data_IF_753372214549
#
_entry.id   IF_753372214549
#
_cell.length_a   1.000
_cell.length_b   1.000
_cell.length_c   1.000
_cell.angle_alpha   90.00
_cell.angle_beta   90.00
_cell.angle_gamma   90.00
#
_symmetry.space_group_name_H-M   'P 1'
#
loop_
_entity.id
_entity.type
_entity.pdbx_description
1 polymer ?
#
# COMPACT_ATOMS: atom_id res chain seq x y z
N UNK A 1 30.96 -12.84 2.17
CA UNK A 1 30.38 -12.71 1.17
C UNK A 1 30.93 -13.36 0.08
N UNK A 2 30.03 -13.41 -0.83
CA UNK A 2 30.30 -13.77 -2.08
C UNK A 2 30.66 -12.86 -2.97
N UNK A 3 31.61 -13.14 -3.95
CA UNK A 3 31.73 -12.06 -5.00
C UNK A 3 31.02 -12.00 -5.35
N UNK A 4 29.52 -12.41 -6.16
CA UNK A 4 28.24 -11.99 -6.81
C UNK A 4 27.48 -10.70 -5.85
N UNK A 5 27.37 -10.87 -4.62
CA UNK A 5 26.75 -9.64 -3.76
C UNK A 5 27.84 -8.75 -3.68
N UNK A 6 29.23 -8.81 -3.62
CA UNK A 6 30.04 -7.42 -3.42
C UNK A 6 29.86 -6.86 -5.32
N UNK A 7 30.40 -7.58 -5.87
CA UNK A 7 29.49 -7.40 -7.63
C UNK A 7 28.02 -6.66 -8.01
N UNK A 8 27.36 -6.85 -7.23
CA UNK A 8 25.70 -6.76 -7.50
C UNK A 8 25.91 -5.18 -6.43
N UNK A 9 26.38 -5.38 -5.29
CA UNK A 9 26.50 -3.94 -4.18
C UNK A 9 26.91 -3.04 -5.12
N UNK A 10 28.32 -3.20 -6.07
CA UNK A 10 28.84 -2.09 -6.83
C UNK A 10 28.41 -1.54 -8.18
N UNK A 11 27.54 -2.40 -8.55
CA UNK A 11 26.41 -1.95 -9.55
C UNK A 11 25.38 -1.35 -9.12
N UNK A 12 24.31 -1.58 -7.88
CA UNK A 12 23.20 -1.43 -7.54
C UNK A 12 23.71 0.23 -6.48
N UNK A 13 24.99 0.38 -6.34
CA UNK A 13 25.57 1.93 -5.63
C UNK A 13 25.45 2.92 -6.46
N UNK A 14 25.13 2.95 -7.54
CA UNK A 14 25.00 3.82 -8.58
C UNK A 14 23.63 4.13 -8.57
N UNK A 15 22.87 5.12 -9.40
CA UNK A 15 21.66 5.90 -9.97
C UNK A 15 21.32 4.90 -10.98
N UNK A 16 22.17 4.92 -12.01
CA UNK A 16 21.74 4.24 -13.33
C UNK A 16 21.50 2.66 -12.69
N UNK A 17 22.49 1.84 -11.66
CA UNK A 17 22.45 0.70 -11.37
C UNK A 17 20.71 0.39 -10.63
N UNK A 18 20.42 1.46 -9.94
CA UNK A 18 18.87 1.26 -9.35
C UNK A 18 18.30 1.34 -10.30
N UNK A 19 18.16 2.60 -11.45
CA UNK A 19 17.37 2.83 -12.55
C UNK A 19 17.70 1.60 -12.99
N UNK A 20 18.37 1.03 -13.38
CA UNK A 20 18.40 -0.39 -14.63
C UNK A 20 17.18 -1.30 -13.76
N UNK A 21 17.32 -1.43 -12.30
CA UNK A 21 16.76 -2.45 -11.56
C UNK A 21 15.01 -2.27 -11.37
N UNK A 22 14.73 -0.91 -11.05
CA UNK A 22 13.48 -0.72 -10.62
C UNK A 22 12.40 -0.81 -12.44
N UNK A 23 13.46 0.06 -13.50
CA UNK A 23 12.58 0.33 -14.67
C UNK A 23 13.40 -0.16 -15.73
N UNK A 24 13.81 -1.29 -15.98
CA UNK A 24 14.55 -1.91 -17.07
C UNK A 24 13.19 -1.84 -18.69
N UNK A 25 14.33 -1.26 -19.59
CA UNK A 25 13.53 -1.52 -20.69
C UNK A 25 12.95 -2.64 -21.16
N UNK A 26 13.55 -3.84 -20.43
CA UNK A 26 12.88 -4.99 -21.16
C UNK A 26 11.22 -5.42 -20.13
N UNK A 27 11.26 -4.62 -19.38
CA UNK A 27 9.50 -4.84 -18.52
C UNK A 27 8.71 -3.70 -18.88
N UNK A 28 7.97 -3.70 -19.85
CA UNK A 28 7.19 -3.39 -20.59
C UNK A 28 6.10 -2.85 -20.14
N UNK A 29 5.58 -3.49 -19.17
CA UNK A 29 4.59 -3.86 -18.42
C UNK A 29 4.46 -2.60 -17.19
N UNK A 30 6.23 -2.65 -16.48
CA UNK A 30 6.63 -1.48 -15.59
C UNK A 30 6.39 -1.93 -14.40
N UNK A 31 5.91 -3.60 -14.44
CA UNK A 31 5.54 -4.51 -13.26
C UNK A 31 6.85 -4.19 -12.25
N UNK A 32 8.24 -3.62 -12.18
CA UNK A 32 8.99 -3.87 -11.07
C UNK A 32 8.37 -2.38 -10.08
N UNK A 33 8.54 -1.61 -10.78
CA UNK A 33 7.92 -0.09 -10.07
C UNK A 33 6.21 -0.57 -10.03
N UNK A 34 5.68 -0.80 -10.24
CA UNK A 34 4.27 -1.27 -9.81
C UNK A 34 4.24 -1.68 -8.55
N UNK A 35 5.01 -2.89 -8.38
CA UNK A 35 5.29 -3.65 -7.06
C UNK A 35 5.50 -2.85 -6.06
N UNK A 36 6.35 -2.04 -6.67
CA UNK A 36 7.38 -0.86 -5.32
C UNK A 36 6.26 0.08 -4.96
N UNK A 37 5.44 0.56 -5.75
CA UNK A 37 4.21 1.61 -5.64
C UNK A 37 3.62 1.03 -4.55
N UNK A 38 2.62 0.19 -5.07
CA UNK A 38 1.79 -1.22 -4.52
C UNK A 38 2.19 -1.08 -2.62
N UNK A 39 3.71 -1.26 -2.65
CA UNK A 39 3.81 -1.30 -1.55
C UNK A 39 4.18 -0.14 -0.51
N UNK A 40 4.09 0.73 -1.12
CA UNK A 40 4.43 2.02 -0.17
C UNK A 40 2.84 2.89 -0.39
N UNK A 41 1.88 2.97 -1.43
CA UNK A 41 1.17 3.08 -1.56
C UNK A 41 -0.14 2.38 -1.48
N UNK A 42 -1.31 3.01 -0.71
CA UNK A 42 -2.55 2.73 -1.60
C UNK A 42 -3.50 3.75 -2.03
N UNK A 43 -3.97 3.48 -3.36
CA UNK A 43 -5.04 3.96 -3.94
C UNK A 43 -6.20 3.79 -4.22
N UNK A 44 -7.04 4.67 -2.80
CA UNK A 44 -8.59 4.18 -2.82
C UNK A 44 -9.76 4.62 -3.87
N UNK A 45 -9.18 5.81 -4.30
CA UNK A 45 -9.81 6.72 -5.42
C UNK A 45 -9.13 6.69 -7.30
N UNK A 46 -8.14 6.16 -7.07
CA UNK A 46 -7.33 6.13 -7.91
C UNK A 46 -6.54 4.36 -8.53
N UNK A 47 -6.47 4.03 -9.87
CA UNK A 47 -6.22 3.35 -10.14
C UNK A 47 -4.35 3.93 -10.99
N UNK A 48 -3.74 3.05 -10.94
CA UNK A 48 -2.36 3.55 -11.84
C UNK A 48 -2.61 3.37 -13.58
N UNK A 49 -2.49 3.86 -14.53
CA UNK A 49 -2.51 3.39 -15.93
C UNK A 49 -1.69 3.18 -16.54
N UNK A 50 -0.20 4.09 -16.23
CA UNK A 50 1.22 3.98 -16.50
C UNK A 50 2.19 4.47 -16.02
N UNK A 51 3.49 4.24 -15.76
CA UNK A 51 4.64 5.04 -14.99
C UNK A 51 5.34 5.09 -16.28
N UNK A 52 5.40 6.41 -16.92
CA UNK A 52 6.02 7.29 -17.75
C UNK A 52 7.57 7.38 -17.39
N UNK A 53 7.86 7.31 -16.55
CA UNK A 53 9.73 7.94 -16.09
C UNK A 53 9.07 7.28 -14.36
N UNK A 54 11.21 7.55 -14.39
CA UNK A 54 11.52 6.76 -12.66
C UNK A 54 12.69 7.65 -12.51
N UNK A 55 12.89 8.58 -11.66
CA UNK A 55 14.26 8.80 -11.34
C UNK A 55 14.98 8.66 -10.67
N UNK A 56 16.16 8.25 -10.10
CA UNK A 56 16.94 7.97 -9.18
C UNK A 56 17.51 9.09 -8.42
N UNK A 57 17.11 9.74 -7.21
CA UNK A 57 17.52 11.24 -6.52
C UNK A 57 18.72 10.58 -6.07
N UNK A 58 18.78 10.06 -5.28
CA UNK A 58 19.88 9.76 -3.98
C UNK A 58 19.72 7.93 -4.30
N UNK A 59 21.09 7.34 -3.64
CA UNK A 59 21.81 6.25 -3.49
C UNK A 59 22.49 5.89 -2.15
N UNK A 60 22.04 4.92 -1.37
CA UNK A 60 23.25 5.38 0.14
C UNK A 60 23.27 3.60 0.11
N UNK A 61 24.54 3.25 0.66
CA UNK A 61 24.93 1.92 0.68
C UNK A 61 24.91 1.35 2.34
N UNK A 62 24.82 0.27 2.58
CA UNK A 62 24.67 -0.84 4.73
C UNK A 62 24.61 0.90 5.06
N UNK A 63 23.03 0.61 5.28
CA UNK A 63 22.21 1.48 6.03
C UNK A 63 21.89 0.75 7.57
N UNK A 64 22.86 1.13 8.79
CA UNK A 64 22.16 0.43 9.63
C UNK A 64 20.40 0.98 10.37
N UNK A 65 19.97 -0.62 10.33
CA UNK A 65 18.58 0.16 11.01
C UNK A 65 18.34 -0.26 12.84
N UNK A 66 18.34 0.16 13.77
CA UNK A 66 18.02 0.13 15.12
C UNK A 66 16.58 -0.33 15.75
N UNK A 67 16.49 -1.85 15.38
CA UNK A 67 14.77 -1.72 15.86
C UNK A 67 14.58 -1.37 17.57
N UNK A 68 13.87 -0.54 17.34
CA UNK A 68 12.98 0.52 18.35
C UNK A 68 11.97 -0.81 19.35
N UNK A 69 12.25 -0.50 20.76
CA UNK A 69 11.22 -1.39 22.01
C UNK A 69 10.76 -0.71 22.40
N UNK A 70 9.39 -0.59 22.33
CA UNK A 70 8.51 0.38 23.36
C UNK A 70 8.45 -0.23 24.53
N UNK A 71 8.86 -0.08 25.82
CA UNK A 71 8.60 -0.40 26.95
C UNK A 71 7.41 0.58 27.04
N UNK A 72 5.89 -0.02 27.86
CA UNK A 72 5.14 0.57 28.15
C UNK A 72 5.10 0.43 29.90
N UNK A 73 5.11 0.83 30.84
CA UNK A 73 4.91 0.38 32.38
C UNK A 73 4.55 1.67 33.31
N UNK A 74 4.18 1.05 34.35
CA UNK A 74 3.54 1.92 35.38
C UNK A 74 4.42 2.07 36.54
N UNK A 75 4.93 3.01 36.75
CA UNK A 75 5.46 3.47 38.14
C UNK A 75 4.56 3.70 39.35
N UNK A 76 5.39 2.72 40.13
CA UNK A 76 3.89 3.47 41.74
C UNK A 76 5.06 3.42 42.61
N UNK A 77 4.57 4.66 43.20
CA UNK A 77 5.01 5.24 44.60
C UNK A 77 4.39 5.16 45.78
N UNK A 78 4.70 4.38 47.22
CA UNK A 78 4.03 4.58 47.99
C UNK A 78 4.11 5.27 49.17
N UNK A 79 3.86 6.62 49.47
CA UNK A 79 4.57 7.34 50.24
C UNK A 79 3.36 8.47 50.60
N UNK A 80 2.67 8.56 52.55
CA UNK A 80 1.87 8.31 52.37
C UNK A 80 0.46 8.78 51.66
N UNK A 81 0.07 9.62 50.78
CA UNK A 81 -0.37 9.33 49.63
C UNK A 81 -0.21 8.25 48.20
N UNK A 82 -1.01 7.60 47.65
CA UNK A 82 -1.08 7.47 46.38
C UNK A 82 -0.56 8.24 44.64
N UNK A 83 0.47 8.33 44.46
CA UNK A 83 0.86 8.80 43.28
C UNK A 83 1.43 7.59 42.30
N UNK A 84 0.57 7.74 40.97
CA UNK A 84 0.89 6.62 40.01
C UNK A 84 1.34 7.35 38.60
N UNK A 85 2.55 7.32 37.87
CA UNK A 85 2.66 7.58 37.15
C UNK A 85 2.72 6.56 35.60
N UNK A 86 2.17 6.95 34.81
CA UNK A 86 2.51 6.05 33.54
C UNK A 86 3.72 6.70 32.63
N UNK A 87 4.44 4.97 32.91
CA UNK A 87 5.72 5.24 32.10
C UNK A 87 6.21 4.66 30.43
N UNK A 88 6.30 5.60 29.78
CA UNK A 88 6.23 5.22 28.30
C UNK A 88 8.14 5.14 28.09
N UNK A 89 8.94 4.04 27.80
CA UNK A 89 10.27 4.59 27.51
C UNK A 89 10.16 3.71 26.17
N UNK A 90 10.52 4.88 25.28
CA UNK A 90 11.03 4.35 23.99
C UNK A 90 12.65 4.06 23.46
N UNK A 91 13.10 2.65 23.55
CA UNK A 91 14.54 2.54 23.14
C UNK A 91 15.22 1.43 22.18
N UNK A 92 16.09 1.70 21.84
CA UNK A 92 16.64 0.34 21.25
C UNK A 92 17.24 -1.03 21.93
N UNK A 93 17.15 -2.25 22.06
CA UNK A 93 17.44 -2.59 23.35
C UNK A 93 18.83 -3.57 23.25
N UNK A 94 19.74 -2.68 22.70
CA UNK A 94 21.09 -2.36 22.09
C UNK A 94 21.17 -4.00 21.05
N UNK A 95 20.06 -4.43 21.04
CA UNK A 95 20.22 -5.32 19.69
C UNK A 95 21.11 -5.15 18.42
N UNK A 96 21.77 -5.86 17.89
CA UNK A 96 22.63 -5.88 16.48
C UNK A 96 21.69 -5.20 15.41
N UNK A 97 22.40 -4.06 15.08
CA UNK A 97 21.68 -3.39 13.96
C UNK A 97 21.20 -4.76 12.60
N UNK A 98 20.29 -4.48 12.40
CA UNK A 98 19.57 -4.70 11.10
C UNK A 98 20.07 -4.07 10.15
N UNK A 99 20.64 -4.68 8.67
CA UNK A 99 21.34 -3.83 7.50
C UNK A 99 20.79 -3.79 6.53
N UNK A 100 20.72 -2.50 5.72
CA UNK A 100 19.66 -2.38 4.66
C UNK A 100 20.80 -2.50 3.37
N UNK A 101 21.25 -3.49 3.09
CA UNK A 101 22.26 -3.55 1.61
C UNK A 101 22.37 -2.00 1.09
N UNK A 102 21.52 -1.62 0.09
CA UNK A 102 21.43 -0.18 -0.36
C UNK A 102 19.84 0.15 0.20
N UNK A 103 19.86 1.87 0.05
CA UNK A 103 18.68 2.66 0.06
C UNK A 103 18.34 3.22 -0.97
N UNK A 104 17.53 3.55 -1.80
CA UNK A 104 17.66 4.75 -3.06
C UNK A 104 16.18 5.37 -2.37
N UNK A 105 16.15 6.78 -3.08
CA UNK A 105 15.27 7.42 -2.87
C UNK A 105 14.35 7.87 -4.50
N UNK A 106 13.92 7.85 -4.67
CA UNK A 106 12.94 7.46 -6.26
C UNK A 106 11.83 8.19 -6.49
N UNK A 107 11.65 9.21 -7.60
CA UNK A 107 10.69 9.85 -8.29
C UNK A 107 9.72 9.56 -9.33
N UNK A 108 8.81 8.85 -9.02
CA UNK A 108 7.71 8.26 -10.26
C UNK A 108 6.85 9.21 -10.70
N UNK A 109 6.91 9.04 -12.08
CA UNK A 109 6.38 9.81 -13.16
C UNK A 109 4.88 8.83 -12.98
N UNK A 110 3.92 8.78 -12.94
CA UNK A 110 2.94 7.80 -13.09
C UNK A 110 1.53 8.71 -13.71
N UNK A 111 0.57 8.18 -14.56
CA UNK A 111 -0.42 8.48 -15.05
C UNK A 111 -1.42 7.81 -14.54
N UNK A 112 -2.77 8.22 -13.45
CA UNK A 112 -3.63 7.96 -12.57
C UNK A 112 -5.25 7.95 -13.59
N UNK A 113 -5.84 7.04 -13.43
CA UNK A 113 -6.89 7.07 -13.92
C UNK A 113 -8.21 7.34 -12.22
N UNK A 114 -8.31 8.79 -12.81
CA UNK A 114 -8.83 8.98 -11.13
C UNK A 114 -10.04 8.79 -11.20
N UNK A 115 -11.14 7.72 -10.10
CA UNK A 115 -12.33 7.90 -10.45
C UNK A 115 -12.94 9.44 -9.00
N UNK A 116 -13.23 10.36 -9.67
CA UNK A 116 -13.66 11.36 -8.64
C UNK A 116 -14.74 11.12 -7.97
N UNK A 117 -15.78 10.30 -8.04
CA UNK A 117 -16.74 9.93 -7.44
C UNK A 117 -17.86 11.10 -6.97
N UNK A 118 -17.95 12.33 -8.12
CA UNK A 118 -18.68 12.95 -8.10
C UNK A 118 -20.04 12.93 -7.71
N UNK A 119 -20.80 13.57 -6.68
CA UNK A 119 -22.40 13.27 -6.59
C UNK A 119 -23.40 14.16 -7.35
N UNK A 120 -24.09 13.41 -8.40
CA UNK A 120 -24.62 14.33 -9.37
C UNK A 120 -26.13 14.27 -8.19
N UNK A 121 -26.36 13.43 -7.55
CA UNK A 121 -27.69 14.04 -6.17
C UNK A 121 -27.46 13.37 -5.18
N UNK A 122 -27.59 14.03 -3.81
CA UNK A 122 -27.74 13.27 -2.39
C UNK A 122 -28.89 13.66 -2.38
N UNK A 123 -29.62 12.61 -1.56
CA UNK A 123 -30.90 12.99 -1.38
C UNK A 123 -30.97 11.92 -0.21
N UNK A 124 -31.50 12.19 0.97
CA UNK A 124 -31.54 11.84 2.75
C UNK A 124 -33.06 12.35 3.02
N UNK A 125 -33.59 11.38 3.27
CA UNK A 125 -34.89 11.25 3.54
C UNK A 125 -34.90 10.24 4.66
N UNK A 126 -36.13 11.19 5.59
CA UNK A 126 -36.91 10.03 6.81
C UNK A 126 -37.66 8.84 6.10
N UNK A 127 -37.41 8.08 6.78
CA UNK A 127 -38.44 7.07 6.58
C UNK A 127 -39.70 7.16 7.34
N UNK A 128 -40.41 8.29 6.83
CA UNK A 128 -41.58 9.05 7.40
C UNK A 128 -42.57 7.78 7.36
N UNK A 129 -43.50 7.84 7.74
CA UNK A 129 -44.74 6.54 7.50
C UNK A 129 -45.19 6.78 6.08
N UNK A 130 -44.44 5.73 5.13
CA UNK A 130 -45.15 4.91 3.83
C UNK A 130 -46.45 3.71 4.24
N UNK A 131 -47.61 3.54 3.80
CA UNK A 131 -48.68 2.69 4.34
C UNK A 131 -48.18 1.88 2.71
N UNK A 132 -48.21 1.75 1.97
CA UNK A 132 -47.83 1.14 0.70
C UNK A 132 -46.49 1.02 -0.04
N UNK A 133 -46.17 0.26 -0.68
CA UNK A 133 -44.79 -0.01 -1.22
C UNK A 133 -44.90 1.19 -2.71
N UNK A 134 -46.05 1.49 -3.06
CA UNK A 134 -46.05 2.57 -4.56
C UNK A 134 -45.96 3.97 -3.85
N UNK A 135 -46.21 4.18 -2.61
CA UNK A 135 -46.10 5.43 -1.96
C UNK A 135 -44.73 5.15 -1.45
N UNK A 136 -43.66 4.11 -1.13
CA UNK A 136 -42.21 4.42 -0.98
C UNK A 136 -41.35 4.34 -2.42
N UNK A 137 -41.86 4.04 -3.67
CA UNK A 137 -41.83 3.84 -4.85
C UNK A 137 -41.40 5.31 -5.56
N UNK A 138 -42.47 6.02 -5.40
CA UNK A 138 -43.06 7.89 -5.27
C UNK A 138 -41.65 8.42 -4.67
N UNK A 139 -41.57 7.59 -3.11
CA UNK A 139 -40.68 8.82 -2.29
C UNK A 139 -39.22 8.21 -2.67
N UNK A 140 -38.92 7.23 -2.79
CA UNK A 140 -37.40 6.77 -3.46
C UNK A 140 -37.18 6.11 -5.15
N UNK A 141 -37.08 7.38 -5.55
CA UNK A 141 -36.89 7.34 -7.25
C UNK A 141 -35.86 7.11 -7.51
N UNK A 142 -34.31 6.69 -7.14
CA UNK A 142 -33.38 6.14 -7.67
C UNK A 142 -33.25 4.39 -6.79
N UNK A 143 -34.13 4.07 -6.02
CA UNK A 143 -33.64 3.25 -4.94
C UNK A 143 -34.27 1.74 -5.92
N UNK A 144 -34.39 0.97 -6.51
CA UNK A 144 -34.86 -0.30 -7.14
C UNK A 144 -35.12 -1.08 -6.37
N UNK A 145 -36.57 -0.93 -5.88
CA UNK A 145 -37.81 -1.33 -4.65
C UNK A 145 -37.61 -3.01 -5.55
N UNK A 146 -37.77 -3.20 -6.65
CA UNK A 146 -37.82 -4.63 -7.68
C UNK A 146 -36.94 -5.71 -7.15
N UNK A 147 -35.57 -5.26 -7.39
CA UNK A 147 -34.65 -5.77 -7.21
C UNK A 147 -34.03 -6.14 -5.82
N UNK A 148 -34.61 -5.16 -4.47
CA UNK A 148 -34.24 -5.54 -3.35
C UNK A 148 -35.15 -6.05 -2.65
N UNK A 149 -37.01 -6.22 -2.71
CA UNK A 149 -37.67 -7.07 -2.30
C UNK A 149 -37.38 -8.84 -2.75
N UNK A 150 -37.26 -8.92 -3.73
CA UNK A 150 -36.16 -10.36 -4.38
C UNK A 150 -35.51 -10.57 -4.07
N UNK A 151 -33.98 -9.67 -3.49
CA UNK A 151 -32.82 -10.33 -2.92
C UNK A 151 -33.09 -10.61 -1.69
N UNK A 152 -34.05 -10.03 -1.27
CA UNK A 152 -34.25 -10.22 0.74
C UNK A 152 -35.67 -11.12 0.92
N UNK A 153 -35.91 -11.97 -0.05
CA UNK A 153 -37.52 -12.37 0.06
C UNK A 153 -38.33 -11.21 0.94
N UNK A 154 -38.45 -10.74 0.57
CA UNK A 154 -39.46 -9.34 1.52
C UNK A 154 -40.80 -9.32 0.34
N UNK A 155 -41.74 -9.46 1.04
CA UNK A 155 -43.17 -9.24 -0.18
C UNK A 155 -43.80 -8.29 0.47
N UNK A 156 -44.20 -7.56 1.75
CA UNK A 156 -44.67 -6.96 2.67
C UNK A 156 -44.23 -5.38 2.72
N UNK A 157 -44.88 -4.47 3.05
CA UNK A 157 -44.57 -3.34 3.71
C UNK A 157 -43.95 -3.46 4.96
N UNK A 158 -44.80 -3.93 5.92
CA UNK A 158 -44.13 -4.38 7.42
C UNK A 158 -42.83 -5.12 7.23
N UNK A 159 -42.75 -5.85 6.25
CA UNK A 159 -41.13 -6.76 6.14
C UNK A 159 -40.04 -5.57 5.66
N UNK A 160 -40.30 -4.37 4.75
CA UNK A 160 -39.60 -3.26 4.39
C UNK A 160 -39.54 -2.35 6.07
N UNK A 161 -40.26 -2.09 6.25
CA UNK A 161 -39.93 -1.24 7.48
C UNK A 161 -39.37 -1.54 8.65
N UNK A 162 -39.29 -3.43 8.56
CA UNK A 162 -38.38 -4.31 9.71
C UNK A 162 -36.91 -4.30 9.34
N UNK A 163 -36.71 -3.94 7.65
CA UNK A 163 -35.29 -3.95 7.47
C UNK A 163 -34.84 -2.58 7.33
N UNK A 164 -35.73 -1.76 7.09
CA UNK A 164 -34.86 -0.38 7.09
C UNK A 164 -35.47 0.51 8.53
N UNK A 165 -34.43 0.38 9.87
CA UNK A 165 -34.74 0.85 11.07
C UNK A 165 -33.37 2.58 11.18
N UNK A 166 -33.00 2.83 9.63
CA UNK A 166 -32.17 3.77 9.74
C UNK A 166 -32.05 4.43 8.29
N UNK A 167 -32.02 5.98 8.51
CA UNK A 167 -32.04 6.57 7.21
C UNK A 167 -31.52 6.26 5.94
N UNK A 168 -32.66 6.41 4.98
CA UNK A 168 -31.78 6.01 3.53
C UNK A 168 -31.59 7.35 2.48
N UNK A 169 -30.50 6.93 2.71
CA UNK A 169 -29.62 8.27 1.87
C UNK A 169 -29.95 7.64 -0.38
N UNK A 170 -30.10 8.29 -0.76
CA UNK A 170 -30.32 8.10 -2.30
C UNK A 170 -28.75 8.57 -2.54
N UNK A 171 -27.97 8.38 -3.34
CA UNK A 171 -26.44 8.92 -3.53
C UNK A 171 -26.74 8.12 -5.02
N UNK A 172 -26.92 9.23 -6.29
CA UNK A 172 -26.56 9.20 -7.51
C UNK A 172 -25.33 9.74 -7.54
N UNK A 173 -24.44 8.34 -8.11
CA UNK A 173 -22.58 8.92 -8.79
C UNK A 173 -23.09 10.11 -9.87
N UNK A 174 -22.54 10.69 -10.69
CA UNK A 174 -22.23 11.31 -11.75
C UNK A 174 -21.13 10.35 -12.91
N UNK A 175 -21.88 9.91 -13.99
CA UNK A 175 -20.83 9.13 -14.45
C UNK A 175 -19.32 9.71 -14.77
N UNK A 176 -18.61 8.92 -14.59
CA UNK A 176 -17.60 9.34 -14.50
C UNK A 176 -17.17 9.77 -16.29
N UNK A 177 -15.90 10.77 -16.81
CA UNK A 177 -16.30 11.08 -17.85
C UNK A 177 -14.80 10.19 -18.46
N UNK A 178 -15.18 10.17 -19.73
CA UNK A 178 -13.83 9.22 -20.44
C UNK A 178 -12.55 9.82 -20.03
N UNK A 179 -11.72 8.75 -19.28
CA UNK A 179 -10.29 8.76 -19.23
C UNK A 179 -9.66 9.11 -20.02
N UNK A 180 -8.89 10.39 -20.46
CA UNK A 180 -8.08 10.37 -21.20
C UNK A 180 -6.09 10.16 -20.30
N UNK A 181 -5.76 9.23 -21.08
CA UNK A 181 -4.37 9.66 -20.61
C UNK A 181 -3.09 10.35 -20.83
N UNK A 182 -3.33 11.49 -21.95
CA UNK A 182 -2.53 12.36 -22.59
C UNK A 182 -2.61 13.57 -21.64
N UNK A 183 -4.06 13.92 -20.83
CA UNK A 183 -4.37 14.72 -19.75
C UNK A 183 -3.29 14.92 -19.24
N UNK A 184 -2.39 16.19 -18.80
CA UNK A 184 -1.66 16.64 -17.72
C UNK A 184 -2.15 16.52 -16.52
N UNK A 185 -3.56 16.49 -16.01
CA UNK A 185 -4.01 16.71 -14.80
C UNK A 185 -4.41 15.34 -14.86
N UNK A 186 -3.72 14.20 -14.74
CA UNK A 186 -4.00 12.73 -14.36
C UNK A 186 -2.31 12.14 -14.35
N UNK A 187 -1.21 13.16 -15.01
CA UNK A 187 0.36 13.18 -14.54
C UNK A 187 0.55 13.22 -12.98
N UNK A 188 1.17 12.34 -12.38
CA UNK A 188 1.66 12.81 -10.88
C UNK A 188 3.14 12.77 -10.73
N UNK A 189 3.75 13.29 -9.64
CA UNK A 189 4.69 12.66 -9.28
C UNK A 189 5.08 12.16 -7.93
N UNK A 190 5.45 10.87 -7.64
CA UNK A 190 5.31 9.97 -6.24
C UNK A 190 6.63 9.36 -5.87
N UNK A 191 7.25 10.20 -4.64
CA UNK A 191 8.21 10.10 -4.41
C UNK A 191 8.35 8.54 -3.68
N UNK A 192 9.38 7.44 -3.94
CA UNK A 192 9.37 5.86 -3.43
C UNK A 192 10.35 5.76 -2.84
N UNK A 193 10.85 5.66 -1.76
CA UNK A 193 12.34 5.26 -0.89
C UNK A 193 11.93 3.65 -1.00
N UNK A 194 12.99 3.07 -1.26
CA UNK A 194 13.45 1.74 -1.36
C UNK A 194 14.67 0.86 -0.69
N UNK A 195 14.09 0.00 -0.02
CA UNK A 195 15.17 -0.72 0.52
C UNK A 195 15.27 -2.06 -0.42
N UNK A 196 16.72 -2.41 -0.45
CA UNK A 196 17.22 -3.21 -1.31
C UNK A 196 18.20 -4.90 -0.50
N UNK A 197 17.67 -5.42 -0.31
CA UNK A 197 18.23 -6.96 0.10
C UNK A 197 18.85 -7.96 -0.92
N UNK A 198 20.68 -7.90 -0.74
CA UNK A 198 20.74 -8.85 -1.42
C UNK A 198 21.36 -10.49 -1.10
N UNK A 199 20.89 -11.16 -1.10
CA UNK A 199 21.03 -12.40 -1.14
C UNK A 199 22.06 -12.95 -2.07
N UNK A 200 22.62 -14.41 -1.54
CA UNK A 200 23.44 -14.98 -2.08
C UNK A 200 23.36 -16.31 -2.62
N UNK A 201 21.78 -17.06 -1.88
CA UNK A 201 21.07 -18.00 -2.09
C UNK A 201 19.57 -17.75 -1.72
N UNK A 202 18.69 -18.49 -2.36
CA UNK A 202 17.44 -18.22 -2.67
C UNK A 202 16.70 -19.01 -0.92
N UNK A 203 16.40 -18.31 0.09
CA UNK A 203 15.48 -19.10 1.02
C UNK A 203 14.81 -18.05 1.16
N UNK A 204 13.79 -18.60 0.58
CA UNK A 204 12.29 -17.63 0.35
C UNK A 204 11.64 -17.09 1.62
N UNK A 205 11.94 -17.96 2.86
CA UNK A 205 11.59 -17.93 4.14
C UNK A 205 12.19 -16.52 4.77
N UNK A 206 13.75 -17.20 4.85
CA UNK A 206 14.84 -15.96 4.99
C UNK A 206 14.93 -14.43 4.51
N UNK A 207 14.81 -14.87 3.42
CA UNK A 207 14.33 -13.48 2.94
C UNK A 207 12.88 -12.45 3.57
N UNK A 208 12.07 -12.94 3.15
CA UNK A 208 10.35 -12.30 3.93
C UNK A 208 10.38 -11.96 5.41
N UNK A 209 11.62 -12.57 6.27
CA UNK A 209 11.26 -12.47 7.26
C UNK A 209 12.76 -11.44 7.88
N UNK A 210 13.95 -11.15 6.41
CA UNK A 210 14.62 -10.35 6.74
C UNK A 210 13.68 -8.79 6.51
N UNK A 211 13.16 -9.07 5.39
CA UNK A 211 12.04 -7.74 4.67
C UNK A 211 11.51 -7.56 5.96
N UNK A 212 10.58 -8.34 6.64
CA UNK A 212 9.17 -7.96 7.60
C UNK A 212 10.42 -7.10 9.18
N UNK A 213 12.24 -7.59 9.68
CA UNK A 213 12.59 -7.07 9.82
C UNK A 213 12.99 -5.55 10.06
N UNK A 214 13.10 -5.44 8.51
CA UNK A 214 13.98 -3.91 8.02
C UNK A 214 12.32 -2.89 7.99
N UNK A 215 11.30 -3.80 7.71
CA UNK A 215 10.24 -2.71 8.35
C UNK A 215 9.82 -2.34 9.51
N UNK A 216 9.23 -3.54 10.08
CA UNK A 216 9.10 -3.30 11.64
C UNK A 216 10.52 -2.65 12.42
N UNK A 217 11.64 -2.70 11.71
CA UNK A 217 12.56 -1.53 12.31
C UNK A 217 12.46 -0.13 11.98
N UNK A 218 11.16 0.56 11.09
CA UNK A 218 11.37 1.69 10.58
C UNK A 218 10.39 2.34 11.90
N UNK A 219 9.80 3.44 11.31
CA UNK A 219 8.91 3.85 12.29
C UNK A 219 7.58 3.83 11.81
N UNK A 220 6.04 3.16 12.41
CA UNK A 220 5.13 3.60 11.55
C UNK A 220 4.25 4.83 10.89
N UNK A 221 4.33 4.78 9.55
CA UNK A 221 3.98 5.61 9.16
C UNK A 221 2.88 6.77 9.77
N UNK A 222 2.82 7.75 10.42
CA UNK A 222 1.95 8.36 11.42
C UNK A 222 1.51 9.58 10.77
N UNK A 223 0.68 9.05 9.97
CA UNK A 223 -0.80 10.08 8.92
C UNK A 223 0.46 11.15 8.77
N UNK A 224 1.58 11.30 7.59
CA UNK A 224 1.54 12.05 6.82
C UNK A 224 0.73 12.10 5.50
N UNK A 225 -0.56 13.42 6.00
CA UNK A 225 -1.51 13.67 4.90
C UNK A 225 -0.46 14.33 3.80
N UNK A 226 0.08 13.78 2.82
CA UNK A 226 1.28 14.48 1.90
C UNK A 226 -0.17 14.50 0.81
N UNK A 227 -0.14 16.00 0.76
CA UNK A 227 -0.99 16.74 -0.04
C UNK A 227 -1.26 15.85 -1.44
N UNK A 228 -1.73 14.90 -1.45
CA UNK A 228 -2.31 13.83 -2.24
C UNK A 228 -3.65 13.41 -2.07
N UNK A 229 -4.53 13.89 -2.06
CA UNK A 229 -6.30 13.38 -1.46
C UNK A 229 -6.43 12.52 -2.28
N UNK A 230 -5.73 11.44 -2.97
CA UNK A 230 -5.56 10.07 -3.75
C UNK A 230 -4.71 9.24 -3.50
N UNK A 231 -3.88 9.29 -2.24
CA UNK A 231 -2.95 8.15 -2.44
C UNK A 231 -2.56 8.09 -0.42
N UNK A 232 -3.05 7.43 -0.40
CA UNK A 232 -2.37 7.10 1.05
C UNK A 232 -1.36 6.18 1.59
N UNK A 233 -0.05 7.32 2.53
CA UNK A 233 1.14 6.29 2.55
C UNK A 233 1.14 5.25 3.42
N UNK A 234 1.12 3.93 3.21
CA UNK A 234 0.74 2.80 4.32
C UNK A 234 2.36 2.31 4.71
N UNK A 235 3.15 2.51 3.93
CA UNK A 235 4.80 2.27 4.05
C UNK A 235 5.89 3.03 3.69
N UNK A 236 7.35 3.59 5.01
CA UNK A 236 7.81 4.33 4.44
C UNK A 236 9.02 3.90 3.59
N UNK A 237 9.04 2.77 3.05
CA UNK A 237 9.54 2.19 1.97
C UNK A 237 9.13 0.91 1.67
N UNK A 238 9.47 0.64 0.33
CA UNK A 238 9.15 -0.34 -0.69
C UNK A 238 10.26 -1.19 -0.48
N UNK A 239 10.02 -2.39 -0.10
CA UNK A 239 11.07 -3.85 0.08
C UNK A 239 11.54 -4.29 -1.43
N UNK A 240 12.58 -4.70 -1.52
CA UNK A 240 13.12 -5.15 -2.81
C UNK A 240 14.54 -6.38 -2.47
N UNK A 241 14.25 -7.65 -2.98
CA UNK A 241 15.25 -8.64 -2.44
C UNK A 241 16.18 -8.91 -3.96
N UNK A 242 17.00 -9.07 -4.18
CA UNK A 242 18.00 -9.72 -5.12
C UNK A 242 18.76 -10.42 -5.11
N UNK A 243 18.09 -11.62 -5.88
CA UNK A 243 19.11 -13.29 -5.91
C UNK A 243 19.51 -12.62 -6.81
N UNK A 244 20.60 -14.13 -6.76
CA UNK A 244 21.48 -14.70 -8.35
C UNK A 244 20.18 -15.92 -9.18
N UNK A 245 20.48 -15.04 -10.33
CA UNK A 245 19.69 -16.04 -11.62
C UNK A 245 19.85 -17.45 -11.76
N UNK A 246 21.58 -17.73 -11.27
CA UNK A 246 21.96 -19.22 -11.31
C UNK A 246 20.99 -19.73 -9.95
N UNK A 247 20.52 -19.36 -8.93
CA UNK A 247 20.27 -19.88 -8.18
C UNK A 247 18.45 -20.34 -7.76
N UNK A 248 18.42 -19.63 -9.14
CA UNK A 248 16.86 -20.27 -9.11
C UNK A 248 16.43 -21.62 -9.83
N UNK A 249 17.70 -22.48 -10.81
CA UNK A 249 17.87 -23.72 -10.87
C UNK A 249 17.76 -24.34 -10.05
N UNK A 250 18.46 -24.17 -8.90
CA UNK A 250 19.06 -25.16 -7.25
C UNK A 250 17.22 -25.06 -6.42
N UNK A 251 16.44 -24.06 -6.99
CA UNK A 251 15.24 -24.04 -5.74
C UNK A 251 14.02 -24.85 -5.92
N UNK A 252 14.24 -25.62 -7.11
CA UNK A 252 12.99 -26.38 -7.77
C UNK A 252 11.41 -25.40 -8.05
N UNK A 253 11.64 -24.03 -7.63
CA UNK A 253 10.69 -22.89 -8.40
C UNK A 253 11.29 -22.50 -9.45
N UNK A 254 10.24 -21.44 -10.51
CA UNK A 254 10.28 -21.06 -11.61
C UNK A 254 10.55 -19.17 -11.43
N UNK A 255 11.49 -18.80 -11.97
CA UNK A 255 11.26 -17.13 -11.51
C UNK A 255 10.50 -16.62 -11.22
N UNK A 256 9.58 -16.94 -12.57
CA UNK A 256 7.83 -16.11 -12.15
C UNK A 256 7.36 -16.78 -11.32
N UNK A 257 6.97 -17.97 -10.60
CA UNK A 257 6.87 -18.34 -9.58
C UNK A 257 6.95 -17.38 -8.38
N UNK A 258 8.51 -17.47 -7.79
CA UNK A 258 9.14 -16.82 -7.07
C UNK A 258 8.60 -14.85 -7.29
N UNK A 259 8.62 -14.21 -8.88
CA UNK A 259 8.32 -13.30 -8.92
C UNK A 259 7.01 -12.68 -8.01
N UNK A 260 5.99 -13.88 -8.75
CA UNK A 260 4.38 -13.48 -8.56
C UNK A 260 4.48 -13.80 -7.07
N UNK A 261 5.16 -14.75 -6.13
CA UNK A 261 4.88 -14.94 -4.61
C UNK A 261 5.50 -13.72 -3.62
N UNK A 262 6.83 -13.19 -3.94
CA UNK A 262 7.56 -11.87 -3.49
C UNK A 262 6.12 -10.83 -3.93
N UNK A 263 5.84 -10.68 -5.14
CA UNK A 263 4.87 -9.64 -5.57
C UNK A 263 3.52 -9.25 -4.67
N UNK A 264 2.97 -11.22 -3.99
CA UNK A 264 1.88 -10.89 -3.47
C UNK A 264 1.99 -10.31 -1.65
N UNK A 265 3.38 -10.28 -1.58
CA UNK A 265 3.83 -9.68 -0.29
C UNK A 265 3.86 -8.36 -0.26
N UNK A 266 3.95 -7.62 -1.65
CA UNK A 266 4.13 -6.55 -1.96
C UNK A 266 5.99 -6.46 -2.10
N UNK A 267 6.57 -7.22 -2.10
CA UNK A 267 8.37 -7.15 -2.18
C UNK A 267 8.50 -7.15 -3.51
N UNK A 268 9.20 -6.65 -3.85
CA UNK A 268 9.98 -6.67 -5.41
C UNK A 268 10.95 -7.98 -5.03
N UNK A 269 10.86 -8.97 -6.36
CA UNK A 269 11.98 -9.70 -6.28
C UNK A 269 13.26 -9.91 -7.80
N UNK A 270 13.93 -9.41 -7.78
CA UNK A 270 14.70 -9.41 -9.39
C UNK A 270 16.18 -10.37 -8.87
N UNK A 271 16.04 -10.73 -10.18
CA UNK A 271 16.72 -12.14 -10.39
C UNK A 271 18.16 -11.48 -11.12
N UNK A 272 19.51 -11.93 -10.82
CA UNK A 272 20.62 -10.95 -11.53
C UNK A 272 21.81 -11.86 -11.85
#
# INVERSE_FOLDING_TARGET
>A
MSQLVDTTLLRLATTAGIHDLVFPASDTGRTRIRTLLSAVYQLPYAAVHDVTAVDVLDTACARPLFPLVRRTGNWTQTMPGHIRTDVDLVGSDGAAPHWIDITADLSATVVLEMDPGELASLRVGDLGDFATLDEFRAKFHYFDLDAFLRDHHLSTVDDLRRAFRYLLAEVRLKPAPAFDPTDPANTRRLPVRIAVLIRDAIDVTGALRDVRQVLGALDPVVDEHTDADFAEVVAPLAPAVVFPAAAVAGSGLTQDQLTAFFASQNVLAVFV
#
